data_IF_857031568407
#
_entry.id   IF_857031568407
#
_cell.length_a   1.000
_cell.length_b   1.000
_cell.length_c   1.000
_cell.angle_alpha   90.00
_cell.angle_beta   90.00
_cell.angle_gamma   90.00
#
_symmetry.space_group_name_H-M   'P 1'
#
loop_
_entity.id
_entity.type
_entity.pdbx_description
1 polymer ?
#
# COMPACT_ATOMS: atom_id res chain seq x y z
N UNK A 1 -1.08 3.46 -7.37
CA UNK A 1 -1.64 3.35 -5.89
C UNK A 1 -3.29 4.27 -6.22
N UNK A 2 -3.06 5.08 -6.78
CA UNK A 2 -4.59 5.85 -6.87
C UNK A 2 -5.71 4.71 -7.51
N UNK A 3 -4.97 3.91 -8.90
CA UNK A 3 -6.22 2.69 -9.46
C UNK A 3 -6.19 1.83 -8.09
N UNK A 4 -5.37 1.60 -7.43
CA UNK A 4 -5.61 0.42 -6.02
C UNK A 4 -6.67 1.13 -5.02
N UNK A 5 -6.38 2.22 -4.86
CA UNK A 5 -7.49 2.52 -4.31
C UNK A 5 -8.54 2.70 -4.68
N UNK A 6 -8.54 3.36 -5.43
CA UNK A 6 -10.17 2.99 -6.33
C UNK A 6 -10.74 1.48 -6.55
N UNK A 7 -10.21 0.88 -6.71
CA UNK A 7 -10.47 -0.52 -7.16
C UNK A 7 -10.67 -1.07 -5.31
N UNK A 8 -10.13 -0.85 -4.39
CA UNK A 8 -10.23 -1.65 -2.90
C UNK A 8 -10.72 -0.44 -1.70
N UNK A 9 -10.86 0.64 -2.30
CA UNK A 9 -11.67 1.68 -1.41
C UNK A 9 -12.34 2.54 -2.08
N UNK A 10 -13.09 2.40 -2.96
CA UNK A 10 -14.15 3.50 -3.96
C UNK A 10 -14.54 4.45 -3.32
N UNK A 11 -14.87 4.37 -1.58
CA UNK A 11 -15.70 5.44 -1.35
C UNK A 11 -14.10 6.74 -1.11
N UNK A 12 -13.62 6.24 -0.61
CA UNK A 12 -12.30 6.97 -0.10
C UNK A 12 -11.47 7.64 -1.56
N UNK A 13 -11.62 6.91 -2.12
CA UNK A 13 -11.13 7.76 -3.76
C UNK A 13 -11.97 8.81 -3.89
N UNK A 14 -13.41 8.26 -3.83
CA UNK A 14 -14.75 9.13 -4.39
C UNK A 14 -14.63 11.19 -3.41
N UNK A 15 -14.08 10.48 -1.89
CA UNK A 15 -14.33 11.31 -1.28
C UNK A 15 -12.86 12.50 -1.61
N UNK A 16 -11.79 11.66 -1.33
CA UNK A 16 -10.41 12.45 -2.27
C UNK A 16 -10.66 13.61 -3.75
N UNK A 17 -11.82 12.35 -3.90
CA UNK A 17 -12.64 13.35 -5.72
C UNK A 17 -12.70 14.96 -5.56
N UNK A 18 -14.09 14.61 -4.62
CA UNK A 18 -14.28 15.52 -4.25
C UNK A 18 -13.91 16.83 -3.17
N UNK A 19 -13.32 16.55 -2.55
CA UNK A 19 -12.42 17.15 -2.32
C UNK A 19 -11.10 17.74 -2.86
N UNK A 20 -10.94 17.51 -4.00
CA UNK A 20 -9.49 17.68 -4.84
C UNK A 20 -8.09 17.59 -4.32
N UNK A 21 -7.92 16.69 -3.74
CA UNK A 21 -6.93 16.07 -2.60
C UNK A 21 -6.01 15.25 -3.61
N UNK A 22 -5.21 15.55 -4.11
CA UNK A 22 -3.72 14.82 -4.90
C UNK A 22 -3.14 13.78 -3.61
N UNK A 23 -3.47 12.68 -4.27
CA UNK A 23 -2.87 11.53 -3.30
C UNK A 23 -1.60 11.13 -3.95
N UNK A 24 -1.56 11.50 -4.67
CA UNK A 24 -0.48 10.85 -6.06
C UNK A 24 0.78 11.80 -5.23
N UNK A 25 0.91 12.95 -4.55
CA UNK A 25 1.88 13.90 -3.90
C UNK A 25 2.24 13.23 -2.92
N UNK A 26 1.01 12.86 -2.10
CA UNK A 26 1.41 12.64 -0.70
C UNK A 26 2.12 10.99 -0.71
N UNK A 27 1.67 9.89 -1.97
CA UNK A 27 2.17 8.87 -2.32
C UNK A 27 3.41 8.72 -2.31
N UNK A 28 4.30 10.26 -3.50
CA UNK A 28 5.43 10.29 -3.84
C UNK A 28 6.37 10.44 -2.76
N UNK A 29 5.85 11.26 -1.59
CA UNK A 29 6.66 12.00 -0.73
C UNK A 29 7.11 9.91 0.19
N UNK A 30 5.75 9.78 0.40
CA UNK A 30 6.04 8.39 1.31
C UNK A 30 7.11 7.67 0.54
N UNK A 31 6.99 7.63 -0.92
CA UNK A 31 8.04 6.40 -0.86
C UNK A 31 9.08 6.90 -1.23
N UNK A 32 9.57 8.42 -1.62
CA UNK A 32 10.44 8.56 -2.02
C UNK A 32 11.56 8.36 -0.35
N UNK A 33 10.51 9.09 0.98
CA UNK A 33 11.49 8.91 2.25
C UNK A 33 11.21 7.48 2.93
N UNK A 34 10.32 6.30 1.93
CA UNK A 34 10.71 4.94 2.74
C UNK A 34 10.05 5.18 3.70
N UNK A 35 8.41 5.97 3.95
CA UNK A 35 7.79 6.03 5.41
C UNK A 35 8.62 6.47 6.46
N UNK A 36 10.24 7.02 6.40
CA UNK A 36 10.11 7.38 7.40
C UNK A 36 10.30 8.78 8.25
N UNK A 37 9.79 9.51 7.27
CA UNK A 37 9.86 10.74 7.66
C UNK A 37 7.79 10.72 8.47
N UNK A 38 7.36 9.78 8.17
CA UNK A 38 5.75 9.52 8.20
C UNK A 38 5.61 8.21 9.34
N UNK A 39 6.63 7.70 10.12
CA UNK A 39 6.29 6.56 10.59
C UNK A 39 7.17 6.71 12.54
N UNK A 40 7.34 6.48 12.81
CA UNK A 40 8.21 6.11 14.22
C UNK A 40 8.95 5.01 13.75
N UNK A 41 10.38 5.05 14.09
CA UNK A 41 11.56 3.96 14.18
C UNK A 41 11.05 2.69 14.46
N UNK A 42 9.99 2.28 15.38
CA UNK A 42 9.09 1.32 16.09
C UNK A 42 8.63 0.50 14.29
N UNK A 43 8.20 1.41 13.69
CA UNK A 43 7.03 0.68 12.57
C UNK A 43 7.92 0.99 11.55
N UNK A 44 8.87 1.93 10.81
CA UNK A 44 9.90 2.12 9.63
C UNK A 44 10.66 0.87 10.04
N UNK A 45 11.42 0.98 10.75
CA UNK A 45 12.40 -0.39 11.14
C UNK A 45 12.44 -2.02 10.77
N UNK A 46 11.11 -2.00 10.82
CA UNK A 46 10.56 -3.84 10.54
C UNK A 46 10.03 -3.16 9.03
N UNK A 47 9.62 -2.81 8.90
CA UNK A 47 9.09 -1.85 7.00
C UNK A 47 10.85 -1.93 6.34
N UNK A 48 11.63 -1.55 6.80
CA UNK A 48 13.19 -1.27 6.25
C UNK A 48 13.95 -2.95 6.22
N UNK A 49 13.54 -4.02 7.15
CA UNK A 49 14.01 -5.10 6.88
C UNK A 49 13.57 -5.30 6.03
N UNK A 50 11.59 -5.76 5.96
CA UNK A 50 11.54 -6.28 4.70
C UNK A 50 11.33 -6.22 3.85
N UNK A 51 12.16 -4.81 3.35
CA UNK A 51 12.01 -3.95 2.20
C UNK A 51 13.87 -4.15 1.94
N UNK A 52 14.75 -4.49 2.74
CA UNK A 52 15.97 -5.30 2.63
C UNK A 52 15.88 -6.89 2.25
N UNK A 53 14.84 -7.72 2.61
CA UNK A 53 14.94 -8.95 2.64
C UNK A 53 14.36 -8.90 1.15
N UNK A 54 13.52 -8.21 0.57
CA UNK A 54 12.38 -8.44 -0.76
C UNK A 54 13.00 -8.10 -2.42
N UNK A 55 14.17 -7.69 -2.24
CA UNK A 55 14.86 -6.77 -3.08
C UNK A 55 13.95 -6.28 -4.42
N UNK A 56 13.88 -7.15 -5.25
CA UNK A 56 13.13 -6.66 -6.41
C UNK A 56 11.53 -6.43 -6.28
N UNK A 57 11.09 -6.84 -4.97
CA UNK A 57 9.46 -6.57 -4.79
C UNK A 57 9.62 -5.87 -3.47
N UNK A 58 10.32 -4.71 -3.82
CA UNK A 58 10.40 -3.78 -2.53
C UNK A 58 9.45 -2.56 -3.16
N UNK A 59 9.34 -2.25 -4.00
CA UNK A 59 8.41 -1.30 -4.74
C UNK A 59 6.87 -1.95 -4.24
N UNK A 60 6.85 -2.96 -4.37
CA UNK A 60 5.16 -3.70 -4.31
C UNK A 60 5.08 -3.99 -2.76
N UNK A 61 5.64 -4.23 -1.94
CA UNK A 61 5.43 -4.15 -0.56
C UNK A 61 5.41 -2.99 0.10
N UNK A 62 5.65 -1.73 -0.46
CA UNK A 62 5.75 -0.14 -0.30
C UNK A 62 3.62 -0.34 -0.66
N UNK A 63 3.70 -0.33 -1.47
CA UNK A 63 2.51 -0.21 -2.18
C UNK A 63 1.58 -0.83 -1.32
N UNK A 64 1.44 -2.39 -0.65
CA UNK A 64 0.73 -2.62 0.19
C UNK A 64 1.18 -1.73 1.71
N UNK A 65 2.03 -1.20 2.04
CA UNK A 65 1.88 -0.40 3.20
C UNK A 65 1.17 0.70 3.24
N UNK A 66 1.87 1.40 1.98
CA UNK A 66 0.61 2.68 1.29
C UNK A 66 -0.42 2.73 1.66
N UNK A 67 -1.35 0.76 0.94
CA UNK A 67 -2.55 0.92 0.79
C UNK A 67 -3.17 1.20 2.37
N UNK A 68 -2.21 -0.40 2.96
CA UNK A 68 -2.52 -0.32 4.71
C UNK A 68 -3.12 0.71 5.13
N UNK A 69 -2.18 1.75 5.29
CA UNK A 69 -2.04 3.45 6.12
C UNK A 69 -3.34 3.99 5.51
N UNK A 70 -3.66 3.72 3.94
CA UNK A 70 -5.32 4.42 4.06
C UNK A 70 -5.80 3.90 4.71
N UNK A 71 -6.30 2.71 4.00
CA UNK A 71 -7.35 1.73 5.07
C UNK A 71 -7.77 2.09 6.31
N UNK A 72 -6.06 2.40 7.14
CA UNK A 72 -6.69 2.69 8.66
C UNK A 72 -6.49 4.36 8.42
N UNK A 73 -6.58 5.05 7.73
CA UNK A 73 -7.11 6.43 7.63
C UNK A 73 -8.55 7.35 7.12
N UNK A 74 -9.04 5.39 6.64
CA UNK A 74 -10.65 5.57 5.61
C UNK A 74 -11.32 6.21 6.48
N UNK A 75 -11.55 5.82 7.76
CA UNK A 75 -12.59 6.03 8.48
C UNK A 75 -12.67 7.67 9.35
N UNK A 76 -11.34 7.87 9.14
CA UNK A 76 -11.03 9.61 9.96
C UNK A 76 -11.50 10.36 8.40
N UNK A 77 -11.01 9.90 7.63
CA UNK A 77 -11.12 10.69 6.10
C UNK A 77 -12.54 10.62 5.84
N UNK A 78 -13.21 9.51 5.79
CA UNK A 78 -14.75 9.71 5.80
C UNK A 78 -15.35 10.58 6.37
N UNK A 79 -14.92 10.72 7.90
CA UNK A 79 -15.81 11.42 8.42
C UNK A 79 -15.35 12.78 8.87
N UNK A 80 -14.05 13.67 7.63
CA UNK A 80 -13.41 14.94 7.91
C UNK A 80 -14.62 15.61 6.23
N UNK A 81 -14.82 16.72 6.78
CA UNK A 81 -16.18 17.44 5.93
C UNK A 81 -15.07 18.81 5.63
N UNK A 82 -14.01 18.92 5.69
CA UNK A 82 -13.04 19.57 5.01
C UNK A 82 -12.01 19.22 4.44
N UNK A 83 -11.28 20.08 3.53
CA UNK A 83 -10.07 19.88 2.04
C UNK A 83 -8.96 19.60 4.05
N UNK A 84 -8.76 20.79 4.59
CA UNK A 84 -8.09 20.42 5.05
C UNK A 84 -7.41 19.65 6.55
N UNK A 85 -8.66 19.11 6.85
CA UNK A 85 -8.68 17.94 8.06
C UNK A 85 -8.21 16.77 6.48
N UNK A 86 -8.63 16.18 5.60
CA UNK A 86 -8.30 15.10 4.60
C UNK A 86 -6.77 15.18 4.53
N UNK A 87 -6.16 16.77 4.03
CA UNK A 87 -5.05 16.94 3.97
C UNK A 87 -3.96 16.54 5.54
N UNK A 88 -4.31 16.72 6.37
CA UNK A 88 -3.67 17.11 7.58
C UNK A 88 -3.95 15.66 8.02
N UNK A 89 -5.01 14.24 8.22
CA UNK A 89 -5.00 13.09 8.04
C UNK A 89 -3.72 12.52 7.10
N UNK A 90 -4.01 13.08 6.12
CA UNK A 90 -2.83 12.06 5.10
C UNK A 90 -1.11 12.63 4.96
N UNK A 91 -1.08 13.76 5.90
CA UNK A 91 0.24 14.57 5.94
C UNK A 91 0.77 13.68 7.66
N UNK A 92 -0.08 13.08 8.38
CA UNK A 92 0.62 12.22 9.80
C UNK A 92 -0.39 11.33 9.77
N UNK A 93 0.26 10.28 8.47
CA UNK A 93 -0.34 9.00 8.86
C UNK A 93 -0.18 8.16 10.35
N UNK A 94 0.89 8.65 11.17
CA UNK A 94 1.44 7.81 12.00
C UNK A 94 0.26 8.04 13.14
N UNK A 95 -0.56 9.00 13.13
CA UNK A 95 -1.71 8.94 14.02
C UNK A 95 -2.39 7.77 14.31
N UNK A 96 -2.75 7.50 13.22
CA UNK A 96 -3.75 5.83 12.79
C UNK A 96 -3.18 4.85 13.33
N UNK A 97 -1.52 5.16 13.14
CA UNK A 97 -0.94 3.44 12.81
C UNK A 97 0.09 3.92 14.17
N UNK A 98 -0.71 2.86 15.11
CA UNK A 98 -0.30 2.42 16.54
C UNK A 98 0.79 1.60 16.45
N UNK A 99 0.36 0.35 15.86
CA UNK A 99 1.44 -0.79 15.78
C UNK A 99 1.78 -1.35 14.64
N UNK A 100 3.18 -2.05 14.08
CA UNK A 100 3.45 -2.53 13.35
C UNK A 100 2.87 -3.56 12.82
N UNK A 101 2.47 -4.63 13.57
CA UNK A 101 1.50 -5.93 13.44
C UNK A 101 0.45 -5.47 13.07
N UNK A 102 -0.59 -5.07 13.61
CA UNK A 102 -1.80 -4.52 12.93
C UNK A 102 -1.41 -4.07 11.57
N UNK A 103 -0.47 -3.04 11.42
CA UNK A 103 -0.06 -2.71 9.51
C UNK A 103 0.12 -3.66 8.47
N UNK A 104 1.12 -4.60 9.55
CA UNK A 104 1.32 -5.40 8.94
C UNK A 104 0.12 -6.59 8.23
N UNK A 105 -0.54 -7.01 9.45
CA UNK A 105 -1.55 -7.53 9.14
C UNK A 105 -2.61 -6.92 8.23
N UNK A 106 -2.59 -6.14 8.46
CA UNK A 106 -3.85 -5.34 7.26
C UNK A 106 -2.50 -5.08 5.99
N UNK A 107 -2.20 -5.03 5.76
CA UNK A 107 -0.90 -4.97 4.74
C UNK A 107 -0.91 -6.31 4.00
N UNK A 108 -0.81 -7.47 4.43
CA UNK A 108 -0.20 -8.87 4.44
C UNK A 108 -1.79 -9.46 4.21
N UNK A 109 -2.74 -9.79 4.71
CA UNK A 109 -4.08 -10.11 4.65
C UNK A 109 -4.92 -9.71 4.27
N UNK A 110 -5.57 -8.40 4.46
CA UNK A 110 -6.49 -7.71 3.86
C UNK A 110 -6.22 -7.10 2.15
N UNK A 111 -4.61 -6.36 2.17
CA UNK A 111 -4.57 -5.63 0.80
C UNK A 111 -3.32 -6.66 -0.07
N UNK A 112 -3.45 -7.81 0.05
CA UNK A 112 -2.70 -8.21 -0.90
C UNK A 112 -2.78 -8.17 -2.45
N UNK A 113 -2.25 -7.66 -3.35
CA UNK A 113 -2.56 -7.79 -4.17
C UNK A 113 -2.35 -8.38 -5.65
N UNK A 114 -1.10 -9.50 -4.99
CA UNK A 114 -0.79 -10.17 -5.93
C UNK A 114 -0.53 -12.07 -4.98
N UNK A 115 -1.38 -12.62 -5.30
CA UNK A 115 -0.94 -13.92 -5.18
C UNK A 115 0.49 -14.64 -6.19
N UNK A 116 1.08 -15.24 -5.19
CA UNK A 116 2.34 -15.84 -5.13
C UNK A 116 1.76 -17.37 -6.90
N UNK A 117 0.35 -17.49 -6.33
CA UNK A 117 -0.40 -18.34 -7.77
C UNK A 117 0.02 -17.75 -9.33
N UNK A 118 -0.47 -16.13 -9.59
CA UNK A 118 -0.07 -15.65 -10.54
C UNK A 118 1.87 -16.28 -11.25
N UNK A 119 2.53 -15.93 -10.27
CA UNK A 119 3.60 -16.08 -10.89
C UNK A 119 4.41 -17.85 -11.40
N UNK A 120 3.29 -18.72 -10.31
CA UNK A 120 3.55 -20.16 -10.34
C UNK A 120 2.79 -20.31 -11.23
N UNK A 121 1.44 -19.86 -11.80
CA UNK A 121 0.59 -20.07 -12.84
C UNK A 121 1.67 -20.02 -14.39
N UNK A 122 1.97 -19.00 -14.62
CA UNK A 122 2.85 -18.40 -15.68
C UNK A 122 3.72 -19.31 -15.41
N UNK A 123 4.87 -19.51 -14.74
CA UNK A 123 6.14 -20.53 -14.72
C UNK A 123 5.65 -22.14 -14.85
N UNK A 124 4.43 -22.26 -14.44
CA UNK A 124 3.85 -23.66 -14.86
C UNK A 124 3.51 -23.78 -16.16
N UNK A 125 3.03 -23.19 -17.03
CA UNK A 125 2.53 -22.92 -17.92
C UNK A 125 3.27 -22.40 -19.78
N UNK A 126 4.58 -21.90 -18.90
CA UNK A 126 5.78 -21.76 -19.55
C UNK A 126 6.88 -23.06 -19.83
N UNK A 127 6.92 -23.77 -18.76
CA UNK A 127 7.37 -25.25 -18.38
C UNK A 127 6.41 -26.52 -19.42
N UNK A 128 5.44 -26.16 -19.60
CA UNK A 128 4.41 -26.86 -19.96
C UNK A 128 5.01 -26.93 -21.81
N UNK A 129 4.58 -25.41 -22.17
CA UNK A 129 5.77 -25.16 -23.60
C UNK A 129 6.47 -25.32 -23.94
N UNK A 130 7.58 -25.58 -23.26
CA UNK A 130 9.13 -26.13 -23.28
C UNK A 130 8.88 -27.50 -23.67
N UNK A 131 8.06 -28.49 -22.74
CA UNK A 131 8.25 -29.79 -22.61
C UNK A 131 7.40 -30.19 -24.21
N UNK A 132 6.11 -29.47 -24.46
CA UNK A 132 5.07 -29.56 -26.13
C UNK A 132 5.83 -29.37 -27.07
N UNK A 133 7.47 -28.86 -26.98
CA UNK A 133 8.33 -28.27 -28.25
C UNK A 133 9.64 -29.19 -28.01
N UNK A 134 9.70 -30.09 -27.40
CA UNK A 134 10.85 -31.28 -27.22
C UNK A 134 9.91 -32.52 -27.57
N UNK A 135 9.35 -32.72 -28.20
CA UNK A 135 8.30 -34.14 -28.14
C UNK A 135 7.62 -33.95 -29.58
#
# INVERSE_FOLDING_TARGET
LRDLVTEKLPRFAAHLRQFEVDLSLFALSWFLTCFVDVMPHQIYLPIFDVFLYEGNKVIFTLFRFALAILKMCESSVLQSKTVSMVHACLSRPRQFVSDYKLLAQVAFNDMNPFPQKQIETKRSLYLAQLQARHS
#
